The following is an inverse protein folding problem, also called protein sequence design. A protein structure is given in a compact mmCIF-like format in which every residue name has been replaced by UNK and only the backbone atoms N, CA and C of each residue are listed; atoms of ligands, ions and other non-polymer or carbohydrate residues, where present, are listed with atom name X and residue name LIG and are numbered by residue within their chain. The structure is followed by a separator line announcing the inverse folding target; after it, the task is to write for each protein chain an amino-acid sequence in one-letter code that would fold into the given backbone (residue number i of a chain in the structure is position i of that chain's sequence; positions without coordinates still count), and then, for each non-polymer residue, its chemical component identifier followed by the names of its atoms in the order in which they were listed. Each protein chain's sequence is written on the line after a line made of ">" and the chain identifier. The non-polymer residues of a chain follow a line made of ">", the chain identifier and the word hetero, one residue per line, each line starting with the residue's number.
data_IF_315868478905
#
_entry.id   IF_315868478905
#
_cell.length_a   1.000
_cell.length_b   1.000
_cell.length_c   1.000
_cell.angle_alpha   90.00
_cell.angle_beta   90.00
_cell.angle_gamma   90.00
#
_symmetry.space_group_name_H-M   'P 1'
#
loop_
_entity.id
_entity.type
_entity.pdbx_description
1 polymer ?
#
# COMPACT_ATOMS: atom_id res chain seq x y z
N UNK A 1 -15.16 -17.73 17.48
CA UNK A 1 -14.63 -17.31 18.47
C UNK A 1 -14.87 -15.50 18.14
N UNK A 2 -15.80 -14.78 19.11
CA UNK A 2 -15.58 -13.42 18.99
C UNK A 2 -14.16 -13.00 18.71
N UNK A 3 -13.92 -12.31 18.23
CA UNK A 3 -12.58 -11.85 17.74
C UNK A 3 -12.91 -10.55 19.03
N UNK A 4 -11.53 -10.45 20.13
CA UNK A 4 -11.70 -9.40 21.11
C UNK A 4 -11.45 -8.20 20.27
N UNK A 5 -10.81 -8.05 18.99
CA UNK A 5 -10.59 -6.82 18.65
C UNK A 5 -11.75 -6.59 17.50
N UNK A 6 -12.19 -7.01 16.84
CA UNK A 6 -13.69 -6.36 16.16
C UNK A 6 -15.08 -6.04 17.04
N UNK A 7 -14.69 -6.71 18.05
CA UNK A 7 -16.08 -6.50 18.93
C UNK A 7 -17.37 -7.71 18.61
N UNK A 8 -18.63 -6.73 18.43
CA UNK A 8 -19.46 -8.06 18.33
C UNK A 8 -19.48 -8.40 16.67
N UNK A 9 -19.81 -9.56 16.11
CA UNK A 9 -19.55 -10.28 15.04
C UNK A 9 -20.82 -9.44 13.93
N UNK A 10 -20.68 -9.43 13.08
CA UNK A 10 -21.88 -8.97 11.76
C UNK A 10 -23.10 -9.89 12.25
N UNK A 11 -22.90 -11.07 12.47
CA UNK A 11 -23.94 -12.21 12.21
C UNK A 11 -24.41 -11.86 13.61
N UNK A 12 -23.94 -11.20 14.96
CA UNK A 12 -24.59 -11.56 16.20
C UNK A 12 -25.42 -10.05 16.20
N UNK A 13 -24.71 -8.80 15.97
CA UNK A 13 -25.37 -7.74 15.39
C UNK A 13 -26.18 -7.52 15.04
N UNK A 14 -26.88 -8.63 13.76
CA UNK A 14 -27.46 -8.71 12.35
C UNK A 14 -29.01 -9.90 13.36
N UNK A 15 -28.61 -10.40 14.53
CA UNK A 15 -29.68 -11.43 15.21
C UNK A 15 -30.11 -10.21 16.00
N UNK A 16 -29.17 -9.71 16.98
CA UNK A 16 -29.64 -8.68 17.91
C UNK A 16 -30.64 -7.46 17.63
N UNK A 17 -29.83 -6.82 16.54
CA UNK A 17 -30.97 -6.16 15.67
C UNK A 17 -32.43 -7.06 15.46
N UNK A 18 -32.53 -8.49 14.33
CA UNK A 18 -33.69 -8.51 14.31
C UNK A 18 -34.55 -9.22 15.19
N UNK A 19 -33.85 -9.43 16.47
CA UNK A 19 -34.56 -9.92 17.84
C UNK A 19 -35.50 -8.43 17.98
N UNK A 20 -34.70 -7.75 18.53
CA UNK A 20 -35.73 -6.04 18.47
C UNK A 20 -36.32 -5.00 17.43
N UNK A 21 -36.16 -5.94 16.17
CA UNK A 21 -36.73 -5.01 15.33
C UNK A 21 -38.54 -5.75 15.39
N UNK A 22 -39.49 -4.70 15.25
CA UNK A 22 -41.23 -5.17 14.61
C UNK A 22 -41.28 -5.70 13.71
N UNK A 23 -39.95 -5.80 12.58
CA UNK A 23 -40.04 -6.46 11.32
C UNK A 23 -39.07 -8.24 11.34
N UNK A 24 -38.42 -8.64 12.02
CA UNK A 24 -37.39 -9.14 12.32
C UNK A 24 -37.88 -10.52 12.08
N UNK A 25 -39.61 -10.64 12.06
CA UNK A 25 -39.53 -11.95 11.72
C UNK A 25 -40.73 -12.24 10.37
N UNK A 26 -40.25 -10.97 9.45
CA UNK A 26 -40.91 -11.07 8.01
C UNK A 26 -39.91 -11.98 7.50
N UNK A 27 -40.32 -12.50 6.56
CA UNK A 27 -39.79 -13.87 5.45
C UNK A 27 -38.67 -12.65 4.47
N UNK A 28 -37.84 -12.90 3.93
CA UNK A 28 -36.52 -11.99 3.48
C UNK A 28 -36.02 -10.61 4.28
N UNK A 29 -36.28 -10.57 5.72
CA UNK A 29 -35.76 -9.82 6.59
C UNK A 29 -34.49 -9.37 6.61
N UNK A 30 -33.37 -8.76 6.24
CA UNK A 30 -32.28 -8.38 5.78
C UNK A 30 -31.94 -7.49 6.81
N UNK A 31 -30.27 -7.50 7.49
CA UNK A 31 -30.05 -6.13 7.85
C UNK A 31 -28.57 -5.54 6.77
N UNK A 32 -28.75 -4.43 6.12
CA UNK A 32 -27.74 -4.17 5.56
C UNK A 32 -26.98 -2.77 6.35
N UNK A 33 -25.61 -2.57 5.97
CA UNK A 33 -24.74 -1.47 6.43
C UNK A 33 -24.42 -0.44 5.28
N UNK A 34 -24.72 0.88 5.52
CA UNK A 34 -24.00 1.86 4.36
C UNK A 34 -23.40 3.11 4.87
N UNK A 35 -22.15 3.32 4.71
CA UNK A 35 -21.97 4.60 4.76
C UNK A 35 -22.25 5.89 3.69
N UNK A 36 -22.75 6.79 4.57
CA UNK A 36 -23.48 7.50 3.38
C UNK A 36 -22.48 8.89 3.60
N UNK A 37 -21.65 9.05 2.32
CA UNK A 37 -20.94 10.09 1.75
C UNK A 37 -21.97 11.37 1.36
N UNK A 38 -21.75 12.33 1.48
CA UNK A 38 -21.99 13.67 1.24
C UNK A 38 -20.79 14.65 1.22
N UNK A 39 -20.89 15.61 0.28
CA UNK A 39 -20.55 16.09 -0.81
C UNK A 39 -19.05 15.58 -1.25
N UNK A 40 -18.68 14.78 -1.41
CA UNK A 40 -17.72 13.71 -1.98
C UNK A 40 -18.18 12.78 -3.71
N UNK A 41 -17.66 13.08 -4.42
CA UNK A 41 -18.06 12.38 -5.54
C UNK A 41 -17.23 11.31 -5.77
N UNK A 42 -18.41 10.04 -5.63
CA UNK A 42 -18.04 8.71 -5.69
C UNK A 42 -18.20 7.65 -6.93
N UNK A 43 -18.33 8.66 -8.00
CA UNK A 43 -18.11 7.97 -9.48
C UNK A 43 -16.94 7.39 -9.75
N UNK A 44 -15.88 8.12 -9.04
CA UNK A 44 -14.76 7.43 -9.48
C UNK A 44 -13.99 6.04 -8.67
N UNK A 45 -14.87 6.23 -7.15
CA UNK A 45 -14.47 5.02 -6.63
C UNK A 45 -15.43 3.81 -6.81
N UNK A 46 -16.90 3.90 -6.89
CA UNK A 46 -17.56 3.18 -8.30
C UNK A 46 -16.97 2.68 -9.41
N UNK A 47 -16.29 2.87 -10.47
CA UNK A 47 -15.54 2.90 -11.21
C UNK A 47 -14.41 1.93 -11.24
N UNK A 48 -13.59 2.48 -10.04
CA UNK A 48 -12.72 1.48 -9.32
C UNK A 48 -13.46 0.24 -8.88
N UNK A 49 -14.32 -0.28 -8.22
CA UNK A 49 -14.71 -1.30 -7.60
C UNK A 49 -15.36 -1.91 -8.97
N UNK A 50 -15.88 -1.30 -10.01
CA UNK A 50 -16.04 -2.13 -11.15
C UNK A 50 -14.89 -2.92 -11.80
N UNK A 51 -13.76 -2.32 -12.21
CA UNK A 51 -12.66 -2.66 -12.52
C UNK A 51 -12.06 -3.88 -11.81
N UNK A 52 -12.21 -3.98 -10.36
CA UNK A 52 -11.32 -4.72 -9.10
C UNK A 52 -12.69 -6.01 -9.58
N UNK A 53 -13.84 -5.73 -9.38
CA UNK A 53 -14.97 -6.74 -10.11
C UNK A 53 -14.21 -7.25 -11.22
N UNK A 54 -14.21 -7.10 -12.28
CA UNK A 54 -13.37 -7.59 -13.70
C UNK A 54 -12.16 -8.30 -13.35
N UNK A 55 -11.10 -7.57 -12.70
CA UNK A 55 -9.91 -8.55 -11.93
C UNK A 55 -9.95 -9.77 -11.01
N UNK A 56 -11.33 -9.67 -10.20
CA UNK A 56 -11.97 -10.97 -9.32
C UNK A 56 -12.65 -12.32 -10.41
N UNK A 57 -13.36 -11.53 -11.40
CA UNK A 57 -13.86 -12.22 -12.09
C UNK A 57 -12.55 -13.52 -13.72
N UNK A 58 -11.72 -12.80 -13.65
CA UNK A 58 -10.65 -12.64 -14.60
C UNK A 58 -9.75 -13.96 -13.70
N UNK A 59 -9.41 -13.71 -12.41
CA UNK A 59 -8.95 -14.40 -11.62
C UNK A 59 -9.47 -15.69 -11.08
N UNK A 60 -11.11 -15.77 -10.96
CA UNK A 60 -11.99 -16.97 -10.74
C UNK A 60 -11.98 -17.61 -11.76
N UNK A 61 -11.65 -17.24 -13.06
CA UNK A 61 -11.70 -17.85 -14.68
C UNK A 61 -10.82 -18.80 -14.74
N UNK A 62 -10.14 -18.11 -14.27
CA UNK A 62 -8.58 -18.70 -14.47
C UNK A 62 -8.35 -19.88 -12.86
N UNK A 63 -9.07 -19.98 -12.07
CA UNK A 63 -8.88 -20.99 -10.71
C UNK A 63 -8.10 -20.40 -10.38
N UNK A 64 -7.45 -19.06 -9.80
CA UNK A 64 -6.46 -18.52 -9.27
C UNK A 64 -6.80 -18.82 -8.29
N UNK A 65 -6.20 -19.13 -7.05
CA UNK A 65 -6.70 -19.22 -5.43
C UNK A 65 -6.79 -18.16 -4.81
N UNK A 66 -6.70 -16.76 -5.43
CA UNK A 66 -6.77 -15.05 -5.11
C UNK A 66 -8.18 -14.83 -4.53
N UNK A 67 -7.86 -13.72 -3.67
CA UNK A 67 -8.94 -13.01 -3.37
C UNK A 67 -8.85 -11.56 -3.15
N UNK A 68 -10.46 -11.29 -3.96
CA UNK A 68 -10.13 -9.82 -3.60
C UNK A 68 -11.82 -9.72 -3.36
N UNK A 69 -12.11 -8.43 -2.83
CA UNK A 69 -13.24 -7.90 -2.21
C UNK A 69 -13.72 -6.93 -2.35
N UNK A 70 -14.06 -6.86 -3.73
CA UNK A 70 -14.96 -5.40 -4.57
C UNK A 70 -16.49 -5.39 -3.82
N UNK A 71 -16.83 -3.88 -2.95
CA UNK A 71 -17.95 -3.88 -2.40
C UNK A 71 -18.75 -3.05 -3.25
N UNK A 72 -19.71 -2.60 -2.84
CA UNK A 72 -21.19 -2.17 -3.60
C UNK A 72 -20.81 -0.29 -3.43
N UNK A 73 -20.72 0.17 -4.08
CA UNK A 73 -20.28 1.99 -4.30
C UNK A 73 -21.89 2.19 -5.29
N UNK A 74 -22.40 3.25 -5.27
CA UNK A 74 -23.39 4.14 -6.12
C UNK A 74 -23.34 5.27 -5.57
N UNK A 75 -22.59 5.46 -6.80
CA UNK A 75 -22.74 7.45 -7.35
C UNK A 75 -24.44 8.01 -6.88
N UNK A 76 -25.26 8.30 -6.17
CA UNK A 76 -26.39 8.80 -6.52
C UNK A 76 -26.55 10.29 -6.98
N UNK A 77 -25.84 11.20 -6.98
CA UNK A 77 -25.62 12.38 -7.78
C UNK A 77 -23.86 13.05 -7.69
N UNK A 78 -23.63 14.11 -8.16
CA UNK A 78 -22.25 14.47 -8.02
C UNK A 78 -21.21 14.54 -7.15
N UNK A 79 -21.97 14.73 -5.98
CA UNK A 79 -21.55 15.01 -4.72
C UNK A 79 -21.79 14.42 -3.91
N UNK A 80 -22.87 13.19 -3.95
CA UNK A 80 -23.21 12.34 -2.91
C UNK A 80 -23.53 10.85 -3.40
N UNK A 81 -23.33 10.08 -2.30
CA UNK A 81 -23.50 8.52 -2.87
C UNK A 81 -23.61 7.32 -1.21
N UNK A 82 -23.19 6.17 -1.45
CA UNK A 82 -23.60 5.28 -0.71
C UNK A 82 -22.59 4.43 -1.00
N UNK A 83 -21.60 4.06 0.28
CA UNK A 83 -20.80 3.27 0.07
C UNK A 83 -21.27 1.59 1.06
N UNK A 84 -21.03 0.52 0.37
CA UNK A 84 -21.73 -0.81 1.35
C UNK A 84 -20.16 -0.97 2.58
N UNK A 85 -20.78 -1.42 3.45
CA UNK A 85 -19.70 -1.43 4.43
C UNK A 85 -19.20 -2.91 4.42
N UNK A 86 -17.77 -2.73 4.32
CA UNK A 86 -17.12 -4.10 4.35
C UNK A 86 -16.88 -4.37 5.89
N UNK A 87 -17.95 -5.38 6.15
CA UNK A 87 -18.13 -6.25 7.85
C UNK A 87 -17.37 -6.44 8.01
N UNK A 88 -17.34 -7.08 9.71
CA UNK A 88 -15.97 -8.08 10.38
C UNK A 88 -14.53 -7.71 9.93
N UNK A 89 -14.08 -6.15 9.90
CA UNK A 89 -12.74 -5.70 8.97
C UNK A 89 -12.92 -4.75 10.22
N UNK A 90 -10.91 -4.31 10.27
CA UNK A 90 -10.42 -3.24 10.76
C UNK A 90 -9.97 -3.23 10.38
N UNK A 91 -9.21 -1.54 10.04
CA UNK A 91 -8.04 -0.90 9.40
C UNK A 91 -6.66 -1.23 9.90
N UNK A 92 -5.92 -1.35 9.55
CA UNK A 92 -4.23 -1.60 10.20
C UNK A 92 -3.99 -0.47 11.10
N UNK A 93 -4.36 0.51 10.77
CA UNK A 93 -4.04 1.76 11.70
C UNK A 93 -5.22 1.50 12.61
N UNK A 94 -6.27 1.19 12.98
CA UNK A 94 -6.92 1.28 13.83
C UNK A 94 -6.95 -0.15 14.57
N UNK A 95 -6.62 -1.51 13.77
CA UNK A 95 -5.80 -2.23 14.48
C UNK A 95 -4.58 -2.42 15.46
N UNK A 96 -3.38 -1.40 15.28
CA UNK A 96 -2.38 -1.31 15.98
C UNK A 96 -2.59 0.08 17.06
N UNK A 97 -3.45 0.68 16.82
CA UNK A 97 -3.76 1.84 18.00
C UNK A 97 -4.36 0.84 18.85
N UNK A 98 -5.21 -0.69 18.66
CA UNK A 98 -5.89 -0.81 19.66
C UNK A 98 -4.10 -2.19 20.54
N UNK A 99 -3.50 -2.46 19.31
CA UNK A 99 -2.63 -3.13 19.76
C UNK A 99 -1.34 -2.17 21.05
N UNK A 100 -1.71 -1.13 20.81
CA UNK A 100 -0.70 -0.13 21.68
C UNK A 100 -1.10 0.30 22.53
N UNK A 101 -2.31 0.20 23.24
CA UNK A 101 -2.54 0.44 24.36
C UNK A 101 -4.07 1.15 24.02
N UNK A 102 -5.29 0.22 25.40
CA UNK A 102 -6.37 0.71 26.54
C UNK A 102 -5.69 -0.01 28.03
N UNK A 103 -5.52 0.54 28.65
CA UNK A 103 -5.55 0.76 30.46
C UNK A 103 -4.65 -0.54 31.07
N UNK A 104 -4.43 -1.59 29.85
CA UNK A 104 -3.79 -3.06 30.95
C UNK A 104 -2.48 -3.28 29.43
N UNK A 105 -1.63 -3.27 29.64
CA UNK A 105 -0.32 -3.35 28.90
C UNK A 105 -0.77 -4.71 28.29
N UNK A 106 -1.22 -4.63 27.01
CA UNK A 106 -0.98 -6.07 25.93
C UNK A 106 0.45 -5.95 25.68
N UNK A 107 0.88 -6.67 25.02
CA UNK A 107 2.53 -6.79 24.78
C UNK A 107 1.98 -7.45 23.30
N UNK A 108 1.90 -6.81 22.25
CA UNK A 108 1.34 -6.63 20.93
C UNK A 108 2.61 -5.50 20.30
N UNK A 109 3.51 -6.03 19.77
CA UNK A 109 4.50 -5.15 19.06
C UNK A 109 4.29 -5.23 17.80
N UNK A 110 3.75 -6.19 17.12
CA UNK A 110 3.66 -6.24 15.65
C UNK A 110 2.34 -7.11 14.92
N UNK A 111 2.01 -6.75 13.80
CA UNK A 111 0.81 -7.63 13.48
C UNK A 111 1.25 -9.32 13.13
N UNK A 112 2.64 -9.53 13.08
CA UNK A 112 2.51 -10.88 12.70
C UNK A 112 2.36 -11.57 14.46
N UNK A 113 2.34 -11.39 15.42
CA UNK A 113 2.09 -11.39 16.86
C UNK A 113 0.52 -11.37 17.20
N UNK A 114 0.10 -10.44 16.62
CA UNK A 114 -1.22 -10.32 16.52
C UNK A 114 -2.13 -11.61 15.74
N UNK A 115 -1.53 -12.22 14.59
CA UNK A 115 -2.39 -12.74 14.44
C UNK A 115 -1.84 -14.51 14.83
N UNK A 116 -0.82 -14.55 15.55
CA UNK A 116 0.13 -15.84 16.45
C UNK A 116 -1.51 -15.74 17.41
N UNK A 117 -1.47 -14.75 18.34
CA UNK A 117 -2.38 -14.94 19.63
C UNK A 117 -3.51 -15.00 19.22
N UNK A 118 -4.57 -14.53 17.91
CA UNK A 118 -5.56 -14.43 17.69
C UNK A 118 -6.17 -16.43 17.41
N UNK A 119 -5.31 -16.74 17.01
CA UNK A 119 -5.43 -18.35 16.91
C UNK A 119 -4.74 -19.21 17.32
N UNK A 120 -4.19 -18.63 18.32
CA UNK A 120 -4.01 -19.88 19.59
C UNK A 120 -5.31 -20.61 20.33
N UNK A 121 -5.31 -22.12 20.04
CA UNK A 121 -3.93 -23.25 20.25
C UNK A 121 -3.85 -23.67 18.98
N UNK A 122 -5.05 -23.17 17.89
CA UNK A 122 -5.06 -24.59 16.53
C UNK A 122 -3.91 -23.82 15.49
N UNK A 123 -2.85 -24.66 15.29
CA UNK A 123 -1.79 -24.22 14.35
C UNK A 123 -2.32 -24.17 12.76
N UNK A 124 -3.50 -25.13 12.43
CA UNK A 124 -4.11 -25.25 11.27
C UNK A 124 -4.84 -23.61 11.17
N UNK A 125 -5.73 -23.29 12.42
CA UNK A 125 -6.38 -21.77 11.75
C UNK A 125 -5.08 -20.81 11.52
N UNK A 126 -4.24 -20.77 12.39
CA UNK A 126 -3.15 -19.64 12.20
C UNK A 126 -2.46 -19.64 10.75
N UNK A 127 -2.56 -21.04 10.37
CA UNK A 127 -2.09 -21.04 8.68
C UNK A 127 -2.49 -20.84 7.53
N UNK A 128 -4.07 -21.06 7.79
CA UNK A 128 -4.73 -20.75 6.90
C UNK A 128 -5.28 -19.20 6.93
N UNK A 129 -5.27 -18.62 8.04
CA UNK A 129 -5.19 -16.90 8.32
C UNK A 129 -3.93 -16.61 7.49
N UNK A 130 -2.24 -16.66 7.58
CA UNK A 130 -1.48 -16.32 6.78
C UNK A 130 -2.10 -16.61 5.63
N UNK A 131 -2.25 -17.57 5.23
CA UNK A 131 -2.54 -17.86 3.57
C UNK A 131 -3.47 -17.09 3.22
N UNK A 132 -4.72 -17.02 3.72
CA UNK A 132 -5.80 -16.08 3.12
C UNK A 132 -5.13 -14.27 3.02
N UNK A 133 -4.51 -14.41 4.04
CA UNK A 133 -3.68 -12.99 3.86
C UNK A 133 -2.19 -12.77 2.78
N UNK A 134 -1.67 -13.74 2.61
CA UNK A 134 -0.96 -13.90 1.13
C UNK A 134 -1.74 -13.77 -0.01
N UNK A 135 -2.95 -14.72 0.00
CA UNK A 135 -3.10 -14.85 -1.37
C UNK A 135 -4.06 -13.40 -1.63
N UNK A 136 -5.15 -12.78 -0.67
CA UNK A 136 -5.22 -11.87 -0.83
C UNK A 136 -4.17 -10.56 -1.18
N UNK A 137 -3.42 -9.92 -0.55
CA UNK A 137 -1.89 -9.22 -0.73
C UNK A 137 -1.66 -9.43 -1.98
N UNK A 138 -1.74 -10.70 -2.58
CA UNK A 138 -1.06 -10.86 -4.01
C UNK A 138 -1.98 -10.16 -5.08
N UNK A 139 -3.46 -10.17 -4.79
CA UNK A 139 -4.01 -10.22 -6.09
C UNK A 139 -4.06 -8.76 -5.62
N UNK A 140 -4.31 -7.78 -4.81
CA UNK A 140 -4.32 -6.38 -4.53
C UNK A 140 -3.20 -5.68 -4.78
N UNK A 141 -1.55 -6.63 -4.78
CA UNK A 141 -0.69 -5.74 -5.22
C UNK A 141 -0.52 -5.51 -6.45
N UNK A 142 -1.28 -6.78 -7.56
CA UNK A 142 -1.60 -6.75 -8.99
C UNK A 142 -1.97 -5.30 -9.45
N UNK A 143 -3.64 -5.51 -9.09
CA UNK A 143 -4.94 -4.94 -9.16
C UNK A 143 -3.89 -2.47 -8.89
N UNK A 144 -3.85 -2.54 -7.53
CA UNK A 144 -2.89 -1.48 -7.35
C UNK A 144 -1.56 -1.04 -7.92
N UNK A 145 -0.74 -1.55 -8.46
CA UNK A 145 0.00 -1.55 -9.46
C UNK A 145 -0.41 -1.16 -11.10
N UNK A 146 -1.29 -2.09 -11.77
CA UNK A 146 -1.66 -2.24 -12.87
C UNK A 146 -3.21 -1.06 -12.85
N UNK A 147 -3.77 -0.92 -11.85
CA UNK A 147 -4.13 0.60 -11.69
C UNK A 147 -4.60 2.00 -10.91
N UNK A 148 -2.72 1.74 -10.71
CA UNK A 148 -1.98 2.63 -10.16
C UNK A 148 -3.09 3.48 -8.94
N UNK A 149 -4.03 2.25 -8.05
CA UNK A 149 -4.28 2.79 -7.36
C UNK A 149 -2.85 3.09 -5.79
N UNK A 150 -3.04 5.09 -5.41
CA UNK A 150 -2.80 5.70 -4.56
C UNK A 150 -3.23 5.68 -3.12
N UNK A 151 -2.42 6.95 -2.42
CA UNK A 151 -2.89 6.94 -1.20
C UNK A 151 -2.93 5.83 -0.16
N UNK A 152 -2.02 4.66 -0.94
CA UNK A 152 -2.64 3.30 0.85
C UNK A 152 -1.03 3.47 1.47
N UNK A 153 -2.46 3.87 2.57
CA UNK A 153 -1.87 4.03 3.72
C UNK A 153 -2.47 3.23 4.69
N UNK A 154 -2.02 2.76 5.58
CA UNK A 154 -2.90 1.64 7.41
C UNK A 154 -4.04 1.59 7.46
N UNK A 155 -4.88 3.16 7.11
CA UNK A 155 -6.21 3.20 7.16
C UNK A 155 -6.94 3.12 6.39
N UNK A 156 -6.63 2.49 4.91
CA UNK A 156 -7.51 2.19 3.60
C UNK A 156 -6.54 0.50 3.58
N UNK A 157 -6.08 0.25 4.22
CA UNK A 157 -6.31 -1.05 4.12
C UNK A 157 -6.43 -1.76 5.49
N UNK A 158 -7.62 -2.69 5.10
CA UNK A 158 -8.75 -3.25 6.05
C UNK A 158 -7.65 -4.79 6.27
N UNK A 159 -8.03 -5.54 7.95
CA UNK A 159 -8.30 -6.82 7.91
C UNK A 159 -9.06 -7.69 8.08
N UNK A 160 -9.90 -8.29 7.73
CA UNK A 160 -11.08 -9.25 7.85
C UNK A 160 -10.56 -9.94 8.90
N UNK A 161 -11.64 -11.13 9.55
CA UNK A 161 -11.55 -12.16 10.59
C UNK A 161 -11.28 -13.51 10.35
N UNK A 162 -10.99 -13.57 8.84
CA UNK A 162 -10.26 -14.62 8.42
C UNK A 162 -9.05 -14.79 7.85
N UNK A 163 -7.93 -13.12 7.86
CA UNK A 163 -7.10 -12.83 7.87
C UNK A 163 -6.61 -12.10 6.32
N UNK A 164 -7.61 -11.97 5.58
CA UNK A 164 -7.88 -11.38 4.08
C UNK A 164 -7.43 -10.14 4.22
N UNK A 165 -6.92 -9.47 3.70
CA UNK A 165 -6.47 -8.07 3.42
C UNK A 165 -7.67 -7.23 2.12
N UNK A 166 -8.11 -6.29 2.79
CA UNK A 166 -9.19 -5.18 1.79
C UNK A 166 -8.85 -4.30 2.24
N UNK A 167 -8.67 -3.65 0.29
CA UNK A 167 -8.31 -2.19 -0.10
C UNK A 167 -9.45 -1.60 0.09
N UNK A 168 -9.69 -0.25 1.00
CA UNK A 168 -10.50 0.47 0.46
C UNK A 168 -10.35 2.29 -0.20
N UNK A 169 -11.82 3.33 -0.17
CA UNK A 169 -10.86 4.62 -0.64
C UNK A 169 -10.42 4.61 -1.66
N UNK A 170 -11.03 4.30 -3.25
CA UNK A 170 -9.84 4.59 -4.05
C UNK A 170 -10.02 5.81 -5.15
N UNK A 171 -10.17 7.02 -3.84
CA UNK A 171 -10.54 7.90 -4.43
C UNK A 171 -8.88 8.91 -5.34
N UNK A 172 -7.93 8.16 -5.45
CA UNK A 172 -7.12 8.29 -6.00
C UNK A 172 -6.27 7.18 -6.97
N UNK A 173 -7.03 6.97 -8.09
CA UNK A 173 -6.18 5.87 -9.18
C UNK A 173 -5.72 6.81 -10.73
N UNK A 174 -5.51 5.79 -11.71
CA UNK A 174 -4.60 6.40 -12.90
C UNK A 174 -3.90 7.27 -12.89
N UNK A 175 -4.17 8.32 -13.28
CA UNK A 175 -3.63 9.75 -13.66
C UNK A 175 -3.58 10.47 -12.25
N UNK A 176 -4.89 10.48 -11.37
CA UNK A 176 -5.04 11.15 -10.59
C UNK A 176 -4.17 11.12 -9.41
N UNK A 177 -3.51 11.94 -8.48
CA UNK A 177 -2.50 11.85 -7.02
C UNK A 177 -3.22 12.71 -6.09
N UNK A 178 -2.71 12.28 -5.27
CA UNK A 178 -3.37 13.32 -3.68
C UNK A 178 -1.81 14.05 -3.46
N UNK A 179 -2.42 15.64 -4.01
CA UNK A 179 -1.69 16.26 -3.87
C UNK A 179 -0.32 16.69 -4.81
N UNK A 180 0.02 17.75 -5.67
CA UNK A 180 0.61 18.07 -7.08
C UNK A 180 1.99 17.16 -7.23
N UNK A 181 2.31 16.25 -5.78
CA UNK A 181 3.41 15.59 -5.71
C UNK A 181 4.03 13.82 -5.99
N UNK A 182 4.00 13.66 -6.90
CA UNK A 182 4.33 11.94 -7.22
C UNK A 182 4.99 11.50 -6.46
N UNK A 183 4.95 11.42 -5.43
CA UNK A 183 5.91 10.62 -3.96
C UNK A 183 5.84 9.02 -3.56
N UNK A 184 4.78 9.18 -4.72
CA UNK A 184 4.39 7.35 -4.36
C UNK A 184 5.56 6.74 -5.49
N UNK A 185 6.59 6.56 -5.08
CA UNK A 185 7.70 5.97 -6.18
C UNK A 185 7.73 4.00 -5.62
N UNK A 186 6.91 3.59 -4.95
CA UNK A 186 6.59 2.07 -5.13
C UNK A 186 5.69 1.98 -5.98
N UNK A 187 5.57 0.74 -6.48
CA UNK A 187 4.45 0.04 -7.44
C UNK A 187 3.11 -0.62 -6.95
N UNK A 188 3.14 -0.87 -5.74
CA UNK A 188 2.57 -1.01 -4.36
C UNK A 188 2.79 -0.89 -2.94
N UNK A 189 1.97 -0.43 -2.09
CA UNK A 189 2.65 -1.21 -0.50
C UNK A 189 3.04 -2.35 -0.53
N UNK A 190 4.08 -2.61 0.31
CA UNK A 190 4.42 -3.69 0.40
C UNK A 190 5.28 -3.51 1.88
N UNK A 191 5.03 -3.25 3.47
CA UNK A 191 5.73 -3.36 4.71
C UNK A 191 6.18 -4.14 4.94
N UNK A 192 7.56 -3.96 5.63
CA UNK A 192 8.03 -5.28 6.73
C UNK A 192 7.24 -6.20 7.40
N UNK A 193 6.27 -5.42 7.65
CA UNK A 193 4.47 -6.22 9.16
C UNK A 193 4.27 -6.63 7.79
N UNK A 194 3.85 -6.79 6.89
CA UNK A 194 3.01 -7.89 6.08
C UNK A 194 3.71 -8.88 5.71
N UNK A 195 5.44 -8.57 5.00
CA UNK A 195 6.27 -9.59 4.87
C UNK A 195 7.02 -10.54 6.17
N UNK A 196 7.01 -9.87 7.18
CA UNK A 196 6.70 -10.57 9.01
C UNK A 196 5.71 -11.28 9.20
N UNK A 197 4.86 -11.04 8.77
CA UNK A 197 3.31 -11.90 8.37
C UNK A 197 3.27 -13.08 7.81
N UNK A 198 3.88 -13.03 6.88
CA UNK A 198 4.41 -14.42 5.70
C UNK A 198 5.55 -14.98 5.99
N UNK A 199 6.87 -14.48 7.35
CA UNK A 199 7.66 -15.31 7.52
C UNK A 199 8.67 -14.71 7.55
N UNK A 200 9.17 -13.65 6.99
CA UNK A 200 10.08 -12.84 6.71
C UNK A 200 10.44 -12.77 4.86
N UNK A 201 11.51 -12.03 4.73
CA UNK A 201 12.01 -12.60 2.97
C UNK A 201 12.44 -13.83 2.85
N UNK A 202 12.87 -14.77 3.70
CA UNK A 202 13.28 -15.91 3.31
C UNK A 202 12.36 -17.09 3.57
N UNK A 203 10.73 -16.76 3.64
CA UNK A 203 9.63 -17.23 4.39
C UNK A 203 8.84 -18.26 3.29
N UNK A 204 8.60 -19.29 3.50
CA UNK A 204 8.15 -20.13 2.19
C UNK A 204 6.93 -19.19 1.78
N UNK A 205 6.02 -18.60 2.28
CA UNK A 205 4.46 -18.23 2.16
C UNK A 205 5.36 -16.52 1.42
N UNK A 206 6.34 -16.18 2.19
CA UNK A 206 6.89 -15.06 1.18
C UNK A 206 7.21 -15.43 -0.73
N UNK A 207 7.98 -16.79 -0.50
CA UNK A 207 8.21 -16.78 -2.11
C UNK A 207 6.30 -17.20 -2.74
N UNK A 208 5.48 -18.31 -1.89
CA UNK A 208 4.50 -18.39 -2.02
C UNK A 208 4.07 -16.60 -2.94
N UNK A 209 3.76 -15.77 -2.30
CA UNK A 209 3.41 -14.65 -2.13
C UNK A 209 4.23 -13.95 -3.99
N UNK A 210 5.54 -13.98 -3.62
CA UNK A 210 6.25 -13.84 -5.03
C UNK A 210 5.34 -13.77 -6.30
N UNK A 211 5.21 -15.63 -6.45
CA UNK A 211 4.43 -16.64 -7.13
C UNK A 211 3.13 -16.14 -7.39
N UNK A 212 2.75 -16.01 -6.43
CA UNK A 212 0.89 -15.87 -7.27
C UNK A 212 1.12 -14.62 -7.26
N UNK A 213 1.64 -12.98 -7.08
CA UNK A 213 1.59 -11.74 -7.36
C UNK A 213 1.91 -12.13 -9.23
N UNK A 214 3.47 -13.20 -9.34
CA UNK A 214 3.46 -13.05 -11.18
C UNK A 214 2.05 -14.00 -11.56
N UNK A 215 1.63 -15.01 -11.39
CA UNK A 215 0.45 -15.95 -11.72
C UNK A 215 -0.57 -14.75 -11.99
N UNK A 216 -0.88 -13.55 -10.91
CA UNK A 216 -1.96 -13.13 -11.17
C UNK A 216 -1.64 -11.57 -12.46
N UNK A 217 -0.59 -11.23 -12.22
CA UNK A 217 -0.15 -10.29 -13.69
C UNK A 217 -0.01 -10.87 -15.08
N UNK A 218 0.66 -12.27 -15.19
CA UNK A 218 0.89 -12.84 -16.13
C UNK A 218 -1.07 -13.19 -16.59
N UNK A 219 -1.55 -13.32 -16.01
CA UNK A 219 -3.40 -13.27 -15.94
C UNK A 219 -3.98 -12.33 -16.30
N UNK A 220 -3.72 -11.28 -15.97
CA UNK A 220 -4.68 -9.93 -16.13
C UNK A 220 -3.89 -9.43 -17.51
N UNK A 221 -2.66 -9.80 -17.92
CA UNK A 221 -2.17 -9.51 -18.88
C UNK A 221 -2.74 -10.33 -20.05
N UNK A 222 -3.31 -11.28 -19.95
CA UNK A 222 -4.15 -11.75 -21.18
C UNK A 222 -5.38 -11.14 -21.23
N UNK A 223 -6.02 -10.65 -20.67
CA UNK A 223 -7.68 -9.96 -20.51
C UNK A 223 -6.92 -8.25 -20.26
N UNK A 224 -5.27 -7.64 -20.82
CA UNK A 224 -5.54 -6.27 -21.39
C UNK A 224 -6.20 -5.44 -21.88
N UNK A 225 -6.52 -6.13 -22.95
CA UNK A 225 -7.71 -5.43 -23.90
C UNK A 225 -9.17 -5.56 -23.38
N UNK A 226 -9.56 -6.26 -22.46
CA UNK A 226 -10.73 -6.16 -21.64
C UNK A 226 -11.08 -4.62 -20.79
N UNK A 227 -9.63 -5.17 -20.31
CA UNK A 227 -9.32 -4.27 -18.83
C UNK A 227 -9.40 -2.34 -19.70
N UNK A 228 -8.77 -2.63 -21.13
CA UNK A 228 -7.98 -1.02 -21.57
C UNK A 228 -9.23 -0.62 -22.00
N UNK A 229 -9.95 -1.08 -22.88
CA UNK A 229 -11.72 -1.05 -23.36
C UNK A 229 -12.60 -0.69 -22.65
N UNK A 230 -12.66 -1.00 -20.73
CA UNK A 230 -13.77 -0.60 -19.66
C UNK A 230 -13.13 0.73 -19.38
N UNK A 231 -11.87 0.79 -19.22
CA UNK A 231 -11.13 2.24 -18.78
C UNK A 231 -12.02 3.51 -20.10
N UNK A 232 -11.36 3.04 -21.43
CA UNK A 232 -11.67 3.82 -23.01
C UNK A 232 -13.04 4.16 -22.80
N UNK A 233 -14.12 3.22 -22.53
CA UNK A 233 -15.48 3.62 -22.66
C UNK A 233 -15.73 4.77 -21.13
N UNK A 234 -15.33 4.36 -20.47
CA UNK A 234 -15.75 5.11 -19.28
C UNK A 234 -14.96 6.36 -19.24
N UNK A 235 -13.96 6.42 -19.50
CA UNK A 235 -13.50 8.00 -20.13
C UNK A 235 -14.05 9.00 -20.98
N UNK A 236 -14.79 8.60 -22.10
CA UNK A 236 -15.40 8.56 -23.09
C UNK A 236 -16.98 9.42 -22.47
N UNK A 237 -17.09 8.64 -21.83
CA UNK A 237 -18.87 8.58 -20.98
C UNK A 237 -18.80 9.82 -19.79
N UNK A 238 -17.70 10.02 -18.93
CA UNK A 238 -17.64 10.48 -17.56
C UNK A 238 -16.04 11.46 -18.03
N UNK A 239 -15.67 11.97 -18.62
CA UNK A 239 -14.79 13.06 -18.92
C UNK A 239 -14.25 13.58 -17.96
N UNK A 240 -14.80 14.33 -17.01
CA UNK A 240 -14.51 14.94 -15.77
C UNK A 240 -14.32 14.40 -14.75
N UNK A 241 -13.81 13.19 -14.80
CA UNK A 241 -13.47 12.22 -13.69
C UNK A 241 -11.93 12.60 -13.69
N UNK A 242 -11.41 13.13 -12.15
CA UNK A 242 -10.23 13.05 -11.89
C UNK A 242 -8.76 12.18 -12.57
N UNK A 243 -9.53 11.02 -12.45
CA UNK A 243 -8.52 10.05 -13.26
C UNK A 243 -8.12 10.02 -14.45
N UNK A 244 -8.83 10.96 -15.37
CA UNK A 244 -8.83 11.34 -17.05
C UNK A 244 -8.02 12.33 -17.00
N UNK A 245 -7.75 13.16 -16.03
CA UNK A 245 -6.84 14.44 -16.42
C UNK A 245 -5.55 14.17 -17.58
N UNK A 246 -4.88 13.36 -17.50
CA UNK A 246 -3.98 12.91 -18.54
C UNK A 246 -4.17 12.61 -19.55
N UNK A 247 -4.28 12.86 -20.72
CA UNK A 247 -4.53 12.63 -21.87
C UNK A 247 -3.72 10.72 -22.51
N UNK A 248 -2.81 11.39 -21.43
CA UNK A 248 -1.57 9.88 -21.90
C UNK A 248 -2.31 8.56 -21.04
N UNK A 249 -3.28 8.81 -20.13
CA UNK A 249 -3.86 7.82 -18.72
C UNK A 249 -3.83 5.80 -19.70
N UNK A 250 -4.54 6.32 -20.79
CA UNK A 250 -4.66 5.02 -21.54
C UNK A 250 -3.31 4.11 -21.75
N UNK A 251 -2.52 4.85 -22.45
CA UNK A 251 -0.84 4.63 -22.98
C UNK A 251 -0.33 4.41 -21.80
N UNK A 252 -0.11 4.65 -20.41
CA UNK A 252 0.65 4.57 -19.55
C UNK A 252 0.29 3.61 -19.22
N UNK A 253 -1.23 3.27 -18.88
CA UNK A 253 -1.57 2.16 -18.36
C UNK A 253 -1.73 0.83 -19.23
N UNK A 254 -1.43 0.89 -20.70
CA UNK A 254 -1.03 -0.54 -21.91
C UNK A 254 0.41 -1.02 -21.31
N UNK A 255 1.46 0.29 -21.11
CA UNK A 255 2.43 0.65 -20.54
C UNK A 255 3.01 -0.34 -19.45
N UNK A 256 2.18 -0.50 -18.55
CA UNK A 256 2.38 -1.31 -17.52
C UNK A 256 2.06 -2.95 -17.54
N UNK A 257 1.29 -2.77 -18.60
CA UNK A 257 0.73 -4.35 -19.08
C UNK A 257 1.92 -5.18 -19.92
N UNK A 258 2.99 -4.10 -20.16
CA UNK A 258 4.21 -4.90 -20.74
C UNK A 258 4.26 -6.08 -21.96
N UNK A 259 3.10 -5.45 -22.63
CA UNK A 259 2.61 -6.39 -23.77
C UNK A 259 3.55 -7.16 -24.98
N UNK A 260 4.70 -6.27 -25.30
CA UNK A 260 5.27 -6.85 -25.65
C UNK A 260 6.55 -7.51 -25.20
N UNK A 261 6.41 -7.82 -23.69
CA UNK A 261 7.38 -8.65 -23.34
C UNK A 261 6.80 -10.20 -23.36
N UNK A 262 7.48 -11.23 -23.45
CA UNK A 262 7.51 -12.80 -23.95
C UNK A 262 6.91 -12.96 -22.26
N UNK A 263 6.07 -14.00 -22.04
CA UNK A 263 6.24 -14.77 -20.20
C UNK A 263 6.76 -14.37 -19.55
N UNK A 264 8.14 -15.12 -19.85
CA UNK A 264 9.60 -15.36 -18.51
C UNK A 264 9.71 -13.97 -18.67
N UNK A 265 10.37 -13.04 -19.40
CA UNK A 265 10.47 -11.62 -19.35
C UNK A 265 9.24 -10.80 -18.32
N UNK A 266 8.26 -10.87 -18.45
CA UNK A 266 7.40 -10.09 -17.82
C UNK A 266 6.80 -10.46 -16.36
N UNK A 267 7.23 -12.48 -15.98
CA UNK A 267 7.79 -12.84 -14.74
C UNK A 267 9.19 -12.03 -14.28
N UNK A 268 9.75 -12.03 -14.36
CA UNK A 268 10.84 -11.19 -14.38
C UNK A 268 10.88 -9.99 -13.66
N UNK A 269 10.51 -9.01 -14.57
CA UNK A 269 9.81 -8.35 -14.56
C UNK A 269 9.12 -8.12 -13.64
N UNK A 270 8.20 -8.53 -13.04
CA UNK A 270 6.90 -8.81 -11.90
C UNK A 270 7.71 -8.26 -10.69
N UNK A 271 8.43 -9.55 -10.62
CA UNK A 271 9.62 -10.47 -9.46
C UNK A 271 10.59 -9.08 -9.42
N UNK A 272 10.84 -8.34 -10.36
CA UNK A 272 11.93 -6.37 -9.99
C UNK A 272 11.10 -6.07 -9.42
N UNK A 273 9.22 -5.75 -9.35
CA UNK A 273 8.67 -4.49 -9.11
C UNK A 273 8.25 -5.38 -7.27
N UNK A 274 8.36 -6.81 -7.05
CA UNK A 274 8.36 -6.90 -5.67
C UNK A 274 9.47 -6.41 -4.87
N UNK A 275 10.81 -6.60 -5.18
CA UNK A 275 11.98 -6.48 -5.15
C UNK A 275 12.14 -4.87 -4.82
N UNK A 276 11.83 -4.31 -5.54
CA UNK A 276 11.92 -3.05 -5.36
C UNK A 276 10.82 -2.36 -3.73
N UNK A 277 10.27 -2.87 -4.11
CA UNK A 277 8.46 -2.77 -3.23
C UNK A 277 9.43 -2.81 -1.57
N UNK A 278 9.76 -3.81 -1.46
CA UNK A 278 10.62 -4.35 -0.52
C UNK A 278 12.04 -3.60 0.14
N UNK A 279 12.71 -3.03 -0.99
CA UNK A 279 13.87 -2.50 -0.94
C UNK A 279 13.82 -0.86 -0.42
N UNK A 280 12.77 -0.24 -0.77
CA UNK A 280 12.11 1.48 -0.72
C UNK A 280 12.41 1.65 0.76
N UNK A 281 11.55 1.08 1.56
CA UNK A 281 12.03 1.42 3.10
C UNK A 281 13.66 1.71 3.44
N UNK A 282 14.03 0.65 3.25
CA UNK A 282 15.57 0.86 3.43
C UNK A 282 16.13 1.43 2.76
N UNK A 283 15.85 2.09 1.47
CA UNK A 283 16.85 2.72 0.53
C UNK A 283 16.39 4.53 1.22
N UNK A 284 15.36 4.70 1.42
CA UNK A 284 14.50 6.47 2.43
C UNK A 284 15.51 6.17 3.58
N UNK A 285 15.35 5.48 4.09
CA UNK A 285 16.48 4.80 5.53
C UNK A 285 17.45 5.36 5.27
N UNK A 286 18.30 4.67 4.21
CA UNK A 286 19.54 5.13 4.29
C UNK A 286 20.20 6.56 3.62
N UNK A 287 19.45 7.17 2.76
CA UNK A 287 19.04 8.39 2.30
C UNK A 287 19.05 9.60 3.22
N UNK A 288 18.52 9.06 4.31
CA UNK A 288 17.87 9.88 5.90
C UNK A 288 19.11 9.96 6.76
N UNK A 289 19.58 8.60 6.53
CA UNK A 289 20.75 8.63 7.82
C UNK A 289 22.30 9.45 7.18
N UNK A 290 22.25 8.87 5.69
CA UNK A 290 23.15 10.17 5.03
C UNK A 290 23.39 11.71 5.05
N UNK A 291 22.02 11.69 4.89
CA UNK A 291 21.89 13.17 4.58
C UNK A 291 21.72 13.61 6.72
N UNK A 292 21.50 13.23 7.76
CA UNK A 292 21.83 13.15 9.04
C UNK A 292 23.59 13.47 9.34
N UNK A 293 23.88 12.16 8.55
CA UNK A 293 25.41 12.31 8.59
C UNK A 293 26.12 13.35 7.68
N UNK A 294 25.78 14.27 6.57
CA UNK A 294 26.61 15.24 6.20
C UNK A 294 25.99 16.77 6.86
N UNK A 295 25.06 16.48 7.68
CA UNK A 295 24.63 17.69 8.53
C UNK A 295 25.16 17.58 9.67
N UNK A 296 25.53 16.68 10.42
CA UNK A 296 26.47 16.45 11.58
C UNK A 296 28.03 16.50 11.02
N UNK A 297 28.55 16.43 10.13
CA UNK A 297 30.15 16.53 9.43
C UNK A 297 30.28 17.79 9.02
N UNK A 298 28.85 18.60 8.46
CA UNK A 298 29.42 19.49 7.86
C UNK A 298 28.54 20.74 8.15
N UNK A 299 28.73 20.92 9.87
CA UNK A 299 27.40 21.96 10.60
C UNK A 299 27.59 22.99 10.00
N UNK A 300 28.85 23.67 9.65
CA UNK A 300 29.19 25.31 8.56
C UNK A 300 28.66 25.25 7.57
N UNK A 301 27.79 24.37 7.16
CA UNK A 301 27.46 24.04 5.30
C UNK A 301 25.88 23.75 5.36
N UNK A 302 25.65 24.16 5.94
CA UNK A 302 23.97 24.23 6.64
C UNK A 302 23.56 25.34 7.02
N UNK A 303 22.21 26.08 6.75
CA UNK A 303 22.59 27.48 7.63
C UNK A 303 21.31 27.19 8.82
N UNK A 304 21.50 27.83 10.16
CA UNK A 304 20.68 26.83 10.91
C UNK A 304 19.63 27.46 10.71
N UNK A 305 18.87 26.02 11.43
CA UNK A 305 17.12 25.89 11.18
C UNK A 305 16.66 26.62 12.24
N UNK A 306 16.71 27.76 11.85
CA UNK A 306 15.50 28.80 12.31
C UNK A 306 14.37 28.76 11.88
N UNK A 307 12.96 28.82 12.13
CA UNK A 307 11.82 28.54 11.40
C UNK A 307 11.68 28.05 10.24
N UNK A 308 10.44 27.24 10.46
CA UNK A 308 9.71 26.31 9.54
C UNK A 308 9.60 26.84 8.58
N UNK A 309 9.97 27.59 7.70
CA UNK A 309 10.14 28.88 6.10
C UNK A 309 11.16 28.03 5.33
N UNK A 310 12.22 27.68 5.68
CA UNK A 310 13.80 27.01 5.13
C UNK A 310 13.41 25.98 4.24
N UNK A 311 12.63 25.13 4.68
CA UNK A 311 12.72 23.88 3.99
C UNK A 311 11.95 23.61 2.75
N UNK A 312 10.62 24.43 2.99
CA UNK A 312 9.37 24.59 1.45
C UNK A 312 10.95 25.49 0.23
N UNK A 313 11.31 26.44 1.07
CA UNK A 313 12.16 27.22 -0.04
C UNK A 313 13.59 26.33 -0.37
N UNK A 314 14.05 25.23 0.44
CA UNK A 314 14.97 24.49 -0.29
C UNK A 314 14.62 23.43 -1.16
N UNK A 315 13.41 22.58 -0.81
CA UNK A 315 13.43 21.92 -1.87
C UNK A 315 13.12 22.30 -2.95
N UNK A 316 12.36 23.63 -3.32
CA UNK A 316 11.75 23.89 -4.10
C UNK A 316 13.21 24.99 -5.35
N UNK A 317 14.48 24.54 -4.58
CA UNK A 317 15.78 25.31 -5.48
C UNK A 317 16.17 24.32 -5.76
N UNK A 318 16.40 22.90 -5.33
CA UNK A 318 16.95 21.35 -5.96
C UNK A 318 16.15 21.02 -6.83
N UNK A 319 14.97 20.63 -6.73
CA UNK A 319 14.56 20.37 -8.40
C UNK A 319 14.51 21.34 -9.58
N UNK A 320 15.03 22.54 -9.52
CA UNK A 320 15.56 23.42 -10.50
C UNK A 320 16.67 22.72 -10.46
N UNK A 321 17.89 22.46 -9.97
CA UNK A 321 19.31 22.54 -10.52
C UNK A 321 19.20 20.97 -11.03
N UNK A 322 18.34 19.97 -11.23
CA UNK A 322 18.70 19.09 -11.88
C UNK A 322 18.08 19.34 -13.32
N UNK A 323 17.71 20.51 -13.73
CA UNK A 323 17.71 20.29 -15.27
C UNK A 323 18.73 21.51 -16.25
N UNK A 324 19.64 21.21 -15.58
CA UNK A 324 21.14 22.27 -16.74
C UNK A 324 22.00 21.43 -16.70
N UNK A 325 22.26 19.90 -16.68
CA UNK A 325 23.47 19.38 -16.69
C UNK A 325 23.17 18.14 -18.62
N UNK A 326 23.73 19.22 -19.01
CA UNK A 326 23.46 18.02 -20.63
C UNK A 326 24.93 17.46 -20.31
N UNK A 327 24.99 16.63 -20.86
CA UNK A 327 26.21 15.43 -20.94
C UNK A 327 27.18 15.59 -22.33
N UNK A 328 28.05 16.00 -21.49
CA UNK A 328 29.78 15.38 -22.53
C UNK A 328 29.78 14.43 -23.10
N UNK A 329 30.27 14.14 -24.31
CA UNK A 329 30.74 12.86 -25.16
C UNK A 329 32.20 12.40 -24.31
N UNK A 330 32.08 10.87 -24.65
CA UNK A 330 33.38 10.27 -24.44
C UNK A 330 34.52 10.26 -25.05
N UNK A 331 35.44 10.54 -24.62
CA UNK A 331 36.84 9.84 -24.90
C UNK A 331 37.97 9.98 -23.62
N UNK A 332 38.63 8.95 -23.67
CA UNK A 332 39.79 8.48 -23.27
C UNK A 332 40.65 8.99 -21.97
N UNK A 333 41.08 8.83 -21.17
CA UNK A 333 42.54 8.99 -20.74
C UNK A 333 42.54 7.83 -19.77
N UNK A 334 43.86 7.02 -19.89
CA UNK A 334 44.11 5.57 -19.40
C UNK A 334 45.22 6.21 -18.49
N UNK A 335 45.66 5.27 -17.30
CA UNK A 335 46.95 4.90 -16.51
C UNK A 335 46.11 5.34 -14.79
N UNK A 336 47.00 4.65 -14.05
CA UNK A 336 47.80 3.18 -13.85
C UNK A 336 48.02 3.50 -12.23
N UNK A 337 47.25 2.39 -11.64
CA UNK A 337 48.29 1.44 -10.13
C UNK A 337 48.76 1.91 -9.07
N UNK A 338 49.09 1.58 -7.99
CA UNK A 338 48.36 1.63 -7.02
C UNK A 338 49.75 1.71 -5.05
N UNK A 339 49.40 1.43 -3.95
CA UNK A 339 48.26 1.89 -3.22
C UNK A 339 49.31 2.37 -1.85
N UNK A 340 48.49 2.27 -0.80
CA UNK A 340 48.94 2.50 0.79
C UNK A 340 48.76 3.62 1.57
N UNK A 341 48.34 3.32 2.92
CA UNK A 341 46.95 3.36 3.95
C UNK A 341 47.30 4.09 4.71
N UNK A 342 46.31 4.87 5.33
CA UNK A 342 46.02 5.20 7.06
C UNK A 342 44.76 5.51 7.87
N UNK A 343 44.42 4.02 8.18
CA UNK A 343 43.11 3.63 9.08
C UNK A 343 44.42 3.77 10.86
N UNK A 344 43.78 4.30 11.42
CA UNK A 344 43.78 4.72 12.95
C UNK A 344 44.86 5.66 13.37
N UNK A 345 44.49 6.71 14.27
CA UNK A 345 43.74 6.51 15.54
C UNK A 345 43.41 8.26 15.96
N UNK A 346 42.53 8.45 16.09
CA UNK A 346 42.12 9.83 17.60
C UNK A 346 41.07 9.66 18.18
N UNK A 347 40.90 9.09 19.77
CA UNK A 347 40.28 9.29 20.43
C UNK A 347 38.89 9.83 20.98
N UNK A 348 38.69 10.46 22.25
CA UNK A 348 37.25 9.89 22.66
C UNK A 348 36.22 10.87 22.91
N UNK A 349 34.75 10.84 22.55
CA UNK A 349 33.96 12.43 23.40
C UNK A 349 32.98 11.46 24.27
N UNK A 350 33.14 11.62 25.59
CA UNK A 350 32.09 11.51 26.38
C UNK A 350 30.51 12.24 25.58
N UNK A 351 30.03 11.06 25.41
CA UNK A 351 28.31 11.50 25.04
C UNK A 351 27.51 11.94 26.77
N UNK A 352 28.14 13.40 27.58
CA UNK A 352 26.82 13.73 28.21
C UNK A 352 26.11 14.74 27.82
N UNK A 353 25.06 14.86 27.75
CA UNK A 353 23.41 15.60 26.77
C UNK A 353 23.44 15.63 26.05
N UNK A 354 22.24 14.72 25.35
CA UNK A 354 21.73 14.66 24.24
C UNK A 354 20.36 14.37 24.57
N UNK A 355 19.45 15.46 24.82
CA UNK A 355 17.73 14.90 25.23
C UNK A 355 17.55 14.00 24.17
N UNK A 356 17.03 13.26 24.25
CA UNK A 356 16.73 11.94 23.72
C UNK A 356 15.33 11.91 22.90
N UNK A 357 14.52 12.94 23.49
CA UNK A 357 13.22 13.26 22.98
C UNK A 357 12.81 14.13 21.74
N UNK A 358 13.93 14.74 20.89
CA UNK A 358 13.31 15.52 19.99
C UNK A 358 13.52 13.98 18.42
N UNK A 359 13.58 12.75 18.51
CA UNK A 359 13.96 12.59 16.90
C UNK A 359 12.99 11.40 16.86
N UNK A 360 11.93 10.78 18.20
CA UNK A 360 11.04 10.06 18.16
C UNK A 360 10.13 10.35 17.06
N UNK A 361 9.89 11.84 16.31
CA UNK A 361 8.90 11.90 15.19
C UNK A 361 9.41 11.81 13.79
N UNK A 362 10.62 11.12 13.43
CA UNK A 362 11.36 11.31 12.03
C UNK A 362 11.70 9.91 11.99
N UNK A 363 11.32 8.79 12.90
CA UNK A 363 11.68 7.46 13.25
C UNK A 363 10.25 7.20 12.70
N UNK A 364 9.29 7.38 13.45
CA UNK A 364 7.77 6.37 13.53
C UNK A 364 6.87 7.17 12.43
N UNK A 365 7.42 8.44 11.67
CA UNK A 365 6.85 8.31 10.36
C UNK A 365 6.76 7.45 8.57
N UNK A 366 8.70 6.78 9.31
CA UNK A 366 8.74 6.51 7.82
C UNK A 366 8.50 5.06 7.86
N UNK A 367 8.06 4.06 9.11
CA UNK A 367 7.85 2.71 9.64
C UNK A 367 6.66 2.68 9.86
N UNK A 368 5.20 3.74 9.80
CA UNK A 368 3.85 3.52 9.75
C UNK A 368 3.42 2.90 9.18
#
# INVERSE_FOLDING_TARGET
>A
MPDRTTGESWQQLEERIRSSSPHGSKPGWKLISVIVKSRDDLRQEQFAVQLITLFQQIFKKANLPVWLQPYQVLATSADAGLIQVVNDTVSLHGLKKKLSGGERGAKHTSLSSYFEQRCEPTRGVLARTRENFMLSLAAYSVVCYLLQIKDRHNGNILIDNAGHVVHIDYGFMLSNSPGNIGFEKAAFKLTREMVDVMGGEGGRLFEEFKNMCVMCYLEARKHAHQILMMVEITRAGQPDLPCFTSRTVLEEMQERFKLGLNRKAAASFFESLIHEACLLPYLLLLLVLLLLLLFLLFPCSFPPLTSGQAIDHWCTRQVGACRRFSAPPPSLLRFSSPPHPVLQTFFPLSFSGLQYDKFQWLTNGIMS
#
